data_IF_886554381520
#
_entry.id   IF_886554381520
#
_cell.length_a   1.000
_cell.length_b   1.000
_cell.length_c   1.000
_cell.angle_alpha   90.00
_cell.angle_beta   90.00
_cell.angle_gamma   90.00
#
_symmetry.space_group_name_H-M   'P 1'
#
loop_
_entity.id
_entity.type
_entity.pdbx_description
1 polymer ?
#
# COMPACT_ATOMS: atom_id res chain seq x y z
N UNK A 1 -11.17 -41.98 5.62
CA UNK A 1 -12.48 -41.81 6.97
C UNK A 1 -11.96 -40.17 8.06
N UNK A 2 -12.53 -39.28 8.30
CA UNK A 2 -12.48 -38.40 9.40
C UNK A 2 -13.40 -37.97 9.83
N UNK A 3 -13.48 -38.74 11.19
CA UNK A 3 -14.62 -38.08 12.50
C UNK A 3 -14.94 -37.16 12.45
N UNK A 4 -16.23 -36.27 12.21
CA UNK A 4 -16.87 -35.19 12.88
C UNK A 4 -17.70 -35.48 14.46
N UNK A 5 -17.03 -35.01 15.45
CA UNK A 5 -17.76 -34.84 16.36
C UNK A 5 -18.07 -33.71 17.02
N UNK A 6 -20.00 -33.70 16.85
CA UNK A 6 -20.00 -32.31 17.55
C UNK A 6 -20.13 -32.39 18.90
N UNK A 7 -19.70 -31.10 19.20
CA UNK A 7 -19.73 -29.92 20.22
C UNK A 7 -20.49 -29.01 21.10
N UNK A 8 -22.03 -29.75 20.71
CA UNK A 8 -22.84 -28.87 21.75
C UNK A 8 -22.24 -28.28 22.56
N UNK A 9 -22.35 -27.19 22.61
CA UNK A 9 -22.17 -26.03 24.16
C UNK A 9 -23.51 -25.07 24.23
N UNK A 10 -24.51 -25.91 25.43
CA UNK A 10 -25.29 -24.32 25.43
C UNK A 10 -24.83 -23.43 26.24
N UNK A 11 -24.65 -22.28 25.92
CA UNK A 11 -24.28 -20.78 26.85
C UNK A 11 -25.74 -20.37 27.45
N UNK A 12 -26.10 -20.31 28.34
CA UNK A 12 -27.21 -19.60 29.48
C UNK A 12 -26.72 -18.00 28.67
N UNK A 13 -28.14 -17.01 28.76
CA UNK A 13 -27.98 -15.54 28.57
C UNK A 13 -28.57 -15.42 30.01
N UNK A 14 -27.75 -14.04 30.50
CA UNK A 14 -27.66 -13.76 31.92
C UNK A 14 -27.49 -11.98 30.82
N UNK A 15 -28.86 -11.63 31.21
CA UNK A 15 -29.06 -10.24 30.80
C UNK A 15 -28.92 -9.37 32.25
N UNK A 16 -27.69 -8.63 32.13
CA UNK A 16 -27.59 -7.52 33.15
C UNK A 16 -27.99 -6.46 32.54
N UNK A 17 -28.80 -5.26 32.59
CA UNK A 17 -28.99 -4.01 32.54
C UNK A 17 -28.72 -3.38 33.04
N UNK A 18 -27.53 -2.39 32.74
CA UNK A 18 -26.88 -1.36 33.38
C UNK A 18 -26.63 -0.15 32.59
N UNK A 19 -27.52 1.20 33.35
CA UNK A 19 -27.43 2.32 32.31
C UNK A 19 -26.20 2.42 32.70
N UNK A 20 -25.85 3.26 31.67
CA UNK A 20 -24.25 4.01 31.23
C UNK A 20 -24.59 5.21 30.79
N UNK A 21 -24.84 6.66 31.63
CA UNK A 21 -25.20 7.51 31.13
C UNK A 21 -24.24 7.85 30.26
N UNK A 22 -24.46 8.73 29.37
CA UNK A 22 -23.72 9.37 28.50
C UNK A 22 -23.18 11.15 28.60
N UNK A 23 -21.58 10.99 29.10
CA UNK A 23 -21.10 11.85 28.75
C UNK A 23 -20.64 12.41 27.93
N UNK A 24 -21.61 13.79 27.80
CA UNK A 24 -20.80 14.44 26.39
C UNK A 24 -19.33 14.90 26.42
N UNK A 25 -18.52 14.31 25.41
CA UNK A 25 -17.36 15.01 25.09
C UNK A 25 -17.24 16.50 24.77
N UNK A 26 -16.34 17.10 25.29
CA UNK A 26 -16.57 18.93 24.64
C UNK A 26 -15.80 18.51 22.93
N UNK A 27 -16.13 19.35 22.11
CA UNK A 27 -16.34 19.31 20.49
C UNK A 27 -14.41 19.38 20.14
N UNK A 28 -13.96 18.36 19.80
CA UNK A 28 -12.42 18.34 19.27
C UNK A 28 -13.10 19.20 17.62
N UNK A 29 -12.73 20.47 17.56
CA UNK A 29 -12.75 21.34 16.14
C UNK A 29 -11.37 20.51 15.45
N UNK A 30 -12.31 20.75 13.92
CA UNK A 30 -11.09 19.63 13.55
C UNK A 30 -9.59 20.16 13.32
N UNK A 31 -9.01 19.07 13.43
CA UNK A 31 -7.55 19.12 13.03
C UNK A 31 -7.21 18.62 11.65
N UNK A 32 -7.64 20.01 10.36
CA UNK A 32 -6.90 19.68 9.41
C UNK A 32 -6.15 19.10 9.38
N UNK A 33 -5.68 18.26 8.34
CA UNK A 33 -4.93 17.05 8.09
C UNK A 33 -3.81 18.36 7.46
N UNK A 34 -2.29 18.42 8.24
CA UNK A 34 -1.48 19.07 7.16
C UNK A 34 -1.67 18.47 6.07
N UNK A 35 -1.73 19.72 4.79
CA UNK A 35 -1.93 18.92 3.10
C UNK A 35 -0.28 18.39 3.34
N UNK A 36 -0.17 17.30 2.84
CA UNK A 36 1.43 16.51 2.30
C UNK A 36 1.81 17.43 1.12
N UNK A 37 2.66 18.60 2.03
CA UNK A 37 3.47 19.83 1.40
C UNK A 37 4.55 18.84 0.83
N UNK A 38 5.17 18.56 -0.34
CA UNK A 38 6.25 18.27 -1.19
C UNK A 38 7.43 19.26 -0.52
N UNK A 39 7.63 18.64 0.31
CA UNK A 39 8.97 19.31 1.82
C UNK A 39 9.86 18.30 0.24
N UNK A 40 11.28 18.67 0.54
CA UNK A 40 12.52 18.15 -0.06
C UNK A 40 12.39 16.89 0.10
N UNK A 41 12.48 16.42 -0.94
CA UNK A 41 12.61 14.58 -1.06
C UNK A 41 14.10 14.47 -0.28
N UNK A 42 13.93 13.35 0.27
CA UNK A 42 15.13 13.00 1.52
C UNK A 42 14.82 11.29 1.03
N UNK A 43 15.84 10.70 2.13
CA UNK A 43 15.76 9.19 1.47
C UNK A 43 15.17 8.54 2.98
N UNK A 44 14.82 9.31 3.78
CA UNK A 44 13.75 9.10 4.52
C UNK A 44 12.36 9.02 4.00
N UNK A 45 11.75 9.96 3.29
CA UNK A 45 10.64 9.91 2.35
C UNK A 45 10.89 9.09 1.21
N UNK A 46 11.89 8.60 0.92
CA UNK A 46 11.79 7.58 -0.37
C UNK A 46 11.44 6.70 0.65
N UNK A 47 12.12 6.31 0.96
CA UNK A 47 11.82 5.00 2.19
C UNK A 47 10.20 4.94 2.41
N UNK A 48 9.79 5.75 2.87
CA UNK A 48 8.24 5.65 3.34
C UNK A 48 7.11 5.59 2.06
N UNK A 49 7.53 6.07 0.93
CA UNK A 49 6.87 5.97 0.15
C UNK A 49 6.69 4.72 -0.66
N UNK A 50 8.17 4.20 -0.80
CA UNK A 50 8.69 2.95 -1.39
C UNK A 50 7.42 1.55 -0.43
N UNK A 51 8.10 1.75 0.97
CA UNK A 51 7.14 0.94 1.61
C UNK A 51 5.65 0.92 1.44
N UNK A 52 4.57 2.80 1.43
CA UNK A 52 3.68 2.16 1.36
C UNK A 52 3.27 1.83 -0.45
N UNK A 53 3.88 2.00 -1.44
CA UNK A 53 3.64 1.73 -2.54
C UNK A 53 3.63 -0.51 -2.90
N UNK A 54 4.25 -0.69 -1.70
CA UNK A 54 4.58 -2.06 -1.49
C UNK A 54 3.38 -2.89 -1.12
N UNK A 55 2.58 -1.82 -0.08
CA UNK A 55 1.62 -1.92 0.15
C UNK A 55 0.09 -2.07 -0.60
N UNK A 56 0.25 -1.07 -1.12
CA UNK A 56 -0.88 -0.59 -2.12
C UNK A 56 -0.79 -1.56 -3.48
N UNK A 57 0.58 -2.26 -3.70
CA UNK A 57 0.92 -3.05 -4.89
C UNK A 57 -0.17 -4.61 -4.50
N UNK A 58 -0.02 -4.85 -3.13
CA UNK A 58 -0.22 -6.32 -2.89
C UNK A 58 -1.55 -6.40 -2.39
N UNK A 59 -2.26 -5.31 -2.04
CA UNK A 59 -3.67 -4.44 -2.04
C UNK A 59 -4.54 -4.43 -3.08
N UNK A 60 -3.87 -3.81 -4.25
CA UNK A 60 -4.44 -3.99 -5.37
C UNK A 60 -4.60 -5.46 -6.02
N UNK A 61 -3.58 -6.21 -6.11
CA UNK A 61 -3.44 -7.18 -6.36
C UNK A 61 -4.86 -8.51 -5.66
N UNK A 62 -4.72 -8.09 -4.33
CA UNK A 62 -5.79 -8.88 -3.47
C UNK A 62 -7.35 -8.77 -4.32
N UNK A 63 -7.38 -7.14 -4.31
CA UNK A 63 -8.84 -6.30 -5.17
C UNK A 63 -8.78 -6.81 -6.44
N UNK A 64 -7.91 -7.25 -7.32
CA UNK A 64 -8.03 -7.33 -8.39
C UNK A 64 -8.59 -9.52 -8.54
N UNK A 65 -8.08 -9.98 -7.54
CA UNK A 65 -8.43 -11.51 -7.69
C UNK A 65 -10.09 -11.27 -7.12
N UNK A 66 -10.34 -10.82 -6.10
CA UNK A 66 -11.77 -10.05 -5.72
C UNK A 66 -13.00 -9.63 -7.03
N UNK A 67 -12.49 -8.94 -7.53
CA UNK A 67 -13.01 -8.30 -8.87
C UNK A 67 -13.24 -9.23 -10.08
N UNK A 68 -12.11 -9.54 -10.23
CA UNK A 68 -12.13 -10.34 -11.44
C UNK A 68 -11.95 -10.12 -12.69
N UNK A 69 -12.15 -10.53 -14.06
CA UNK A 69 -12.64 -10.18 -15.48
C UNK A 69 -11.00 -9.53 -16.01
N UNK A 70 -10.81 -8.51 -16.34
CA UNK A 70 -9.74 -7.87 -16.77
C UNK A 70 -8.71 -7.34 -15.79
N UNK A 71 -8.92 -7.70 -14.56
CA UNK A 71 -8.35 -7.10 -13.36
C UNK A 71 -7.30 -7.85 -13.15
N UNK A 72 -7.56 -9.46 -13.43
CA UNK A 72 -7.48 -10.85 -13.54
C UNK A 72 -6.14 -11.31 -14.25
N UNK A 73 -5.93 -10.43 -15.16
CA UNK A 73 -4.68 -10.72 -16.59
C UNK A 73 -3.61 -10.82 -16.27
N UNK A 74 -3.36 -11.97 -16.52
CA UNK A 74 -1.82 -12.35 -15.55
C UNK A 74 -0.59 -11.65 -15.65
N UNK A 75 -0.73 -10.88 -17.28
CA UNK A 75 0.53 -9.55 -16.88
C UNK A 75 0.12 -8.60 -16.08
N UNK A 76 -1.19 -7.87 -15.89
CA UNK A 76 -1.16 -7.10 -14.96
C UNK A 76 -1.05 -7.64 -13.40
N UNK A 77 -1.20 -8.56 -13.07
CA UNK A 77 -1.26 -9.47 -11.75
C UNK A 77 0.61 -9.20 -11.58
N UNK A 78 0.92 -9.82 -12.68
CA UNK A 78 2.60 -10.08 -12.59
C UNK A 78 3.59 -8.59 -12.26
N UNK A 79 3.00 -7.50 -12.85
CA UNK A 79 3.35 -6.12 -12.74
C UNK A 79 3.34 -5.87 -11.76
N UNK A 80 1.66 -5.93 -10.87
CA UNK A 80 1.65 -4.90 -9.69
C UNK A 80 2.69 -6.07 -8.48
N UNK A 81 3.31 -7.55 -8.43
CA UNK A 81 3.85 -8.22 -7.67
C UNK A 81 4.89 -7.49 -7.54
N UNK A 82 5.75 -7.66 -9.38
CA UNK A 82 7.17 -7.41 -9.43
C UNK A 82 7.46 -6.08 -8.90
N UNK A 83 6.54 -4.62 -8.73
CA UNK A 83 6.22 -3.34 -8.37
C UNK A 83 6.29 -3.72 -6.96
N UNK A 84 5.16 -4.33 -6.44
CA UNK A 84 5.68 -4.71 -4.76
C UNK A 84 6.66 -5.17 -4.18
N UNK A 85 7.05 -6.14 -4.75
CA UNK A 85 8.67 -6.74 -4.27
C UNK A 85 9.43 -5.56 -4.78
N UNK A 86 9.65 -4.81 -5.66
CA UNK A 86 11.21 -3.92 -6.04
C UNK A 86 10.86 -3.19 -5.02
N UNK A 87 9.86 -2.50 -5.11
CA UNK A 87 9.48 -1.39 -3.76
C UNK A 87 10.22 -1.49 -2.37
N UNK A 88 9.83 -2.80 -1.99
CA UNK A 88 10.57 -3.15 -0.61
C UNK A 88 11.52 -3.57 -0.58
N UNK A 89 12.45 -4.31 -1.79
CA UNK A 89 13.84 -4.22 -1.87
C UNK A 89 14.26 -2.64 -1.75
N UNK A 90 13.84 -1.49 -2.81
CA UNK A 90 14.41 -0.43 -1.96
C UNK A 90 14.23 -0.10 -1.15
N UNK A 91 13.28 0.08 -0.56
CA UNK A 91 13.22 0.29 1.46
C UNK A 91 14.23 0.29 1.99
N UNK A 92 14.62 -1.26 1.67
CA UNK A 92 15.40 -2.37 2.31
C UNK A 92 17.00 -1.65 2.29
N UNK A 93 17.21 -1.61 0.90
CA UNK A 93 18.23 -1.08 0.27
C UNK A 93 19.07 0.92 0.96
N UNK A 94 18.16 1.34 0.95
CA UNK A 94 18.16 2.24 1.76
C UNK A 94 18.44 3.00 2.87
N UNK A 95 17.58 1.72 3.73
CA UNK A 95 17.55 1.51 4.99
C UNK A 95 18.99 1.15 5.70
N UNK A 96 19.50 0.31 4.99
CA UNK A 96 20.71 -0.13 4.88
C UNK A 96 22.19 0.71 4.19
N UNK A 97 21.73 1.91 4.20
CA UNK A 97 22.77 2.90 3.33
C UNK A 97 23.56 2.09 2.28
N UNK A 98 22.94 0.89 1.44
CA UNK A 98 23.71 0.69 0.62
C UNK A 98 24.30 1.55 -0.72
N UNK A 99 25.62 0.88 -1.03
CA UNK A 99 26.76 1.84 -2.28
C UNK A 99 25.61 1.61 -3.47
N UNK A 100 24.58 0.57 -3.73
CA UNK A 100 23.61 0.23 -5.14
C UNK A 100 22.82 1.21 -4.87
N UNK A 101 22.55 1.83 -4.05
CA UNK A 101 21.11 2.33 -3.85
C UNK A 101 20.84 2.94 -5.50
N UNK A 102 21.29 3.72 -6.04
CA UNK A 102 20.89 4.17 -6.94
C UNK A 102 20.64 3.69 -8.30
N UNK A 103 20.91 2.35 -8.25
CA UNK A 103 20.49 1.42 -9.55
C UNK A 103 19.57 0.54 -8.99
N UNK A 104 19.45 0.17 -7.60
CA UNK A 104 17.94 0.10 -7.73
C UNK A 104 17.03 1.13 -7.56
N UNK A 105 17.20 2.01 -7.43
CA UNK A 105 15.85 3.09 -7.11
C UNK A 105 15.82 2.93 -8.27
N UNK A 106 17.08 3.44 -9.51
CA UNK A 106 16.34 3.34 -11.12
C UNK A 106 15.36 2.42 -11.79
N UNK A 107 15.68 1.36 -11.22
CA UNK A 107 15.23 0.27 -11.86
C UNK A 107 13.42 0.78 -11.08
N UNK A 108 13.41 0.60 -9.49
CA UNK A 108 12.45 0.84 -9.03
C UNK A 108 11.11 2.28 -9.53
N UNK A 109 11.85 3.29 -10.51
CA UNK A 109 11.19 3.96 -10.75
C UNK A 109 10.72 3.42 -12.11
N UNK A 110 11.22 2.85 -12.85
CA UNK A 110 10.84 2.24 -13.75
C UNK A 110 9.80 1.22 -13.55
N UNK A 111 9.55 0.34 -12.64
CA UNK A 111 8.68 -0.47 -12.78
C UNK A 111 7.51 0.09 -11.99
N UNK A 112 7.54 1.03 -11.70
CA UNK A 112 6.60 1.86 -10.63
C UNK A 112 6.09 2.37 -11.96
N UNK A 113 6.51 2.93 -12.66
CA UNK A 113 5.91 3.87 -13.88
C UNK A 113 5.24 2.91 -15.00
N UNK A 114 5.54 1.77 -15.22
CA UNK A 114 4.97 0.74 -15.88
C UNK A 114 3.79 0.16 -15.26
N UNK A 115 4.01 -0.04 -13.92
CA UNK A 115 2.74 -0.37 -12.85
C UNK A 115 1.55 0.56 -12.77
N UNK A 116 2.12 2.16 -12.60
CA UNK A 116 0.96 2.90 -12.93
C UNK A 116 0.50 2.98 -14.43
N UNK A 117 1.20 3.18 -15.54
CA UNK A 117 0.56 2.80 -16.80
C UNK A 117 -0.63 2.00 -16.92
N UNK A 118 -0.24 0.81 -16.77
CA UNK A 118 -0.74 -0.17 -16.73
C UNK A 118 -2.54 -0.56 -15.97
N UNK A 119 -2.14 -0.09 -14.52
CA UNK A 119 -3.30 0.31 -13.61
C UNK A 119 -3.89 1.02 -14.44
N UNK A 120 -3.49 2.60 -14.84
CA UNK A 120 -4.31 3.62 -15.59
C UNK A 120 -5.26 2.78 -17.01
N UNK A 121 -5.02 1.89 -17.46
CA UNK A 121 -5.30 1.28 -18.32
C UNK A 121 -7.03 0.68 -18.19
N UNK A 122 -6.91 0.28 -16.61
CA UNK A 122 -8.33 0.03 -16.15
C UNK A 122 -9.09 1.19 -15.63
N UNK A 123 -9.80 1.66 -16.24
CA UNK A 123 -10.28 3.10 -16.48
C UNK A 123 -11.64 2.74 -15.67
N UNK A 124 -12.23 3.86 -14.63
CA UNK A 124 -13.16 4.02 -14.46
C UNK A 124 -13.17 2.94 -12.67
N UNK A 125 -12.11 2.93 -11.96
CA UNK A 125 -11.88 1.60 -10.79
C UNK A 125 -10.90 3.02 -9.91
N UNK A 126 -11.56 3.61 -9.08
CA UNK A 126 -10.75 4.15 -7.70
C UNK A 126 -9.47 3.67 -7.53
N UNK A 127 -9.85 1.80 -7.51
CA UNK A 127 -8.36 1.29 -6.36
C UNK A 127 -7.78 1.44 -7.43
N UNK A 128 -7.75 1.31 -9.27
CA UNK A 128 -6.67 1.25 -9.80
C UNK A 128 -6.08 2.68 -10.34
N UNK A 129 -6.82 3.78 -10.20
CA UNK A 129 -6.38 4.81 -9.99
C UNK A 129 -5.78 5.66 -9.10
N UNK A 130 -6.13 5.17 -7.70
CA UNK A 130 -5.23 5.14 -6.05
C UNK A 130 -3.54 4.52 -6.66
N UNK A 131 -3.65 3.28 -7.13
CA UNK A 131 -2.65 2.71 -7.15
C UNK A 131 -1.67 3.35 -7.99
N UNK A 132 -1.93 3.80 -9.34
CA UNK A 132 -1.22 4.65 -10.35
C UNK A 132 -0.67 5.71 -9.46
N UNK A 133 -1.51 6.41 -9.10
CA UNK A 133 -1.09 7.67 -8.31
C UNK A 133 -0.03 7.67 -7.10
N UNK A 134 -0.45 6.45 -6.49
CA UNK A 134 0.99 6.29 -5.34
C UNK A 134 2.33 5.41 -6.10
N UNK A 135 2.14 4.79 -7.05
CA UNK A 135 3.29 4.12 -8.16
C UNK A 135 3.84 5.47 -9.01
N UNK A 136 3.09 6.74 -9.39
CA UNK A 136 4.10 7.66 -9.58
C UNK A 136 4.66 8.67 -9.07
N UNK A 137 3.91 8.65 -7.32
CA UNK A 137 4.86 9.38 -6.67
C UNK A 137 6.10 8.34 -6.30
N UNK A 138 6.30 7.25 -6.19
CA UNK A 138 7.21 6.55 -5.93
C UNK A 138 8.51 6.72 -6.96
N UNK A 139 7.86 5.92 -7.93
CA UNK A 139 8.59 6.81 -9.44
C UNK A 139 9.24 7.84 -9.78
N UNK A 140 9.11 8.91 -9.34
CA UNK A 140 9.42 10.28 -8.71
C UNK A 140 10.21 10.57 -7.99
N UNK A 141 10.13 10.07 -6.51
CA UNK A 141 10.99 10.00 -5.34
C UNK A 141 12.64 9.22 -5.58
N UNK A 142 11.91 7.82 -6.06
CA UNK A 142 12.88 7.04 -6.54
C UNK A 142 14.00 7.39 -7.67
N UNK A 143 13.49 8.19 -9.05
CA UNK A 143 14.73 8.81 -9.72
C UNK A 143 15.25 10.16 -8.89
N UNK A 144 14.92 10.57 -8.02
CA UNK A 144 15.24 11.59 -7.28
C UNK A 144 16.34 11.07 -6.47
N UNK A 145 16.23 9.62 -6.11
CA UNK A 145 17.17 8.91 -5.09
C UNK A 145 18.58 8.71 -5.86
N UNK A 146 18.26 8.57 -7.24
CA UNK A 146 19.59 7.53 -8.03
C UNK A 146 20.94 8.26 -7.57
N UNK A 147 20.78 9.44 -7.86
CA UNK A 147 22.89 10.57 -7.91
C UNK A 147 22.80 10.96 -6.28
N UNK A 148 21.48 10.83 -5.55
CA UNK A 148 21.77 11.51 -4.10
C UNK A 148 22.53 10.72 -3.01
N UNK A 149 24.22 11.49 -2.65
CA UNK A 149 24.84 10.53 -1.59
C UNK A 149 23.83 9.89 -0.37
N UNK A 150 24.65 8.75 0.30
CA UNK A 150 23.54 8.26 1.06
C UNK A 150 24.32 8.09 2.37
#
# INVERSE_FOLDING_TARGET
MWNRRKVLGSCLVLAASSGIARAQAPGMSGMGMPGMGQGPMTRESCIDICIKSHQMCLETARYCFEKGGDHVAPTHLALLLDCAEMCQMTANSLMRRSQQHGAICGACAQLCDACAKDCEAITGDDQMAHCASLCRDCARDCRGMVNMPI
#
